data_IF_924688930435
#
_entry.id   IF_924688930435
#
_cell.length_a   1.000
_cell.length_b   1.000
_cell.length_c   1.000
_cell.angle_alpha   90.00
_cell.angle_beta   90.00
_cell.angle_gamma   90.00
#
_symmetry.space_group_name_H-M   'P 1'
#
loop_
_entity.id
_entity.type
_entity.pdbx_description
1 polymer ?
#
# COMPACT_ATOMS: atom_id res chain seq x y z
N UNK A 1 38.87 3.76 -70.57
CA UNK A 1 39.03 4.12 -69.01
C UNK A 1 38.04 5.02 -68.85
N UNK A 2 36.68 5.09 -69.79
CA UNK A 2 35.48 5.82 -69.56
C UNK A 2 34.68 5.28 -68.37
N UNK A 3 34.36 3.55 -68.22
CA UNK A 3 33.88 2.70 -67.79
C UNK A 3 34.13 2.70 -66.47
N UNK A 4 35.65 2.92 -66.15
CA UNK A 4 36.05 2.37 -64.60
C UNK A 4 36.17 4.08 -64.41
N UNK A 5 36.09 5.27 -64.89
CA UNK A 5 35.85 6.35 -63.93
C UNK A 5 34.55 6.46 -63.36
N UNK A 6 33.22 6.13 -64.11
CA UNK A 6 32.37 6.28 -64.25
C UNK A 6 32.08 5.49 -62.69
N UNK A 7 32.40 3.85 -62.53
CA UNK A 7 31.72 3.31 -60.75
C UNK A 7 32.78 3.78 -59.92
N UNK A 8 34.42 4.94 -60.21
CA UNK A 8 34.69 5.37 -59.30
C UNK A 8 33.74 6.94 -58.44
N UNK A 9 33.46 7.07 -59.29
CA UNK A 9 32.26 8.50 -58.93
C UNK A 9 31.09 7.89 -58.52
N UNK A 10 30.09 6.66 -58.84
CA UNK A 10 29.47 6.00 -57.96
C UNK A 10 29.53 5.29 -56.86
N UNK A 11 30.93 4.80 -56.36
CA UNK A 11 31.33 4.47 -55.17
C UNK A 11 31.91 5.85 -54.32
N UNK A 12 32.17 6.99 -54.99
CA UNK A 12 32.37 7.87 -53.73
C UNK A 12 31.48 8.78 -53.53
N UNK A 13 29.99 8.87 -54.28
CA UNK A 13 28.84 9.48 -53.96
C UNK A 13 28.14 8.39 -52.89
N UNK A 14 28.11 6.98 -53.31
CA UNK A 14 27.38 5.70 -52.03
C UNK A 14 28.38 6.14 -50.84
N UNK A 15 29.55 6.35 -50.50
CA UNK A 15 30.04 6.68 -49.07
C UNK A 15 30.01 7.74 -48.72
N UNK A 16 29.65 9.32 -49.23
CA UNK A 16 28.86 10.48 -48.59
C UNK A 16 27.55 10.05 -48.16
N UNK A 17 27.14 9.15 -48.72
CA UNK A 17 25.54 9.04 -47.75
C UNK A 17 25.43 8.23 -46.80
N UNK A 18 26.43 7.64 -46.61
CA UNK A 18 27.24 6.71 -45.18
C UNK A 18 27.60 7.17 -43.99
N UNK A 19 28.31 8.81 -43.96
CA UNK A 19 28.65 9.39 -42.93
C UNK A 19 27.67 10.96 -42.57
N UNK A 20 26.54 10.84 -42.84
CA UNK A 20 25.36 11.49 -42.54
C UNK A 20 24.39 10.54 -41.18
N UNK A 21 24.70 9.78 -40.99
CA UNK A 21 24.67 9.20 -39.29
C UNK A 21 25.14 10.00 -38.58
N UNK A 22 24.54 11.18 -38.34
CA UNK A 22 24.80 12.19 -37.48
C UNK A 22 24.71 11.50 -36.48
N UNK A 23 25.53 11.15 -35.24
CA UNK A 23 25.56 11.29 -34.14
C UNK A 23 24.84 12.64 -33.97
N UNK A 24 23.58 12.65 -34.14
CA UNK A 24 22.74 13.64 -32.60
C UNK A 24 23.43 12.27 -31.65
N UNK A 25 24.34 13.27 -31.08
CA UNK A 25 24.67 13.57 -30.01
C UNK A 25 23.18 13.76 -29.07
N UNK A 26 22.20 12.61 -28.87
CA UNK A 26 21.50 13.21 -27.86
C UNK A 26 21.75 13.44 -26.69
N UNK A 27 21.92 15.24 -26.94
CA UNK A 27 22.12 16.17 -25.78
C UNK A 27 20.80 15.37 -24.55
N UNK A 28 21.89 14.55 -23.76
CA UNK A 28 21.18 14.17 -22.75
C UNK A 28 20.90 15.54 -21.56
N UNK A 29 19.70 16.33 -22.13
CA UNK A 29 19.45 17.06 -21.61
C UNK A 29 19.02 16.03 -19.88
N UNK A 30 19.65 16.44 -18.93
CA UNK A 30 19.59 15.96 -17.73
C UNK A 30 17.98 16.49 -17.50
N UNK A 31 17.07 15.72 -17.58
CA UNK A 31 15.83 15.61 -17.80
C UNK A 31 15.88 15.41 -15.98
N UNK A 32 15.97 16.55 -15.16
CA UNK A 32 15.41 16.84 -13.71
C UNK A 32 14.08 15.54 -13.92
N UNK A 33 13.86 14.50 -13.49
CA UNK A 33 13.01 13.86 -13.24
C UNK A 33 12.72 14.45 -12.02
N UNK A 34 11.85 15.76 -12.76
CA UNK A 34 11.05 15.93 -10.86
C UNK A 34 9.38 14.99 -10.44
N UNK A 35 9.89 14.62 -9.74
CA UNK A 35 8.43 13.82 -9.16
C UNK A 35 6.96 14.20 -9.05
N UNK A 36 7.34 15.67 -9.93
CA UNK A 36 5.81 16.58 -9.98
C UNK A 36 5.04 15.54 -11.47
N UNK A 37 5.08 14.85 -12.57
CA UNK A 37 4.21 14.57 -13.22
C UNK A 37 2.48 13.99 -12.20
N UNK A 38 3.23 14.32 -10.90
CA UNK A 38 2.13 13.58 -9.50
C UNK A 38 1.79 15.29 -9.02
N UNK A 39 0.72 15.80 -9.63
CA UNK A 39 0.34 17.16 -9.28
C UNK A 39 -0.05 16.72 -7.52
N UNK A 40 1.07 17.64 -7.30
CA UNK A 40 0.95 17.54 -5.72
C UNK A 40 -0.66 18.00 -4.89
N UNK A 41 -1.15 18.87 -5.55
CA UNK A 41 -2.25 19.18 -4.96
C UNK A 41 -3.51 18.64 -5.54
N UNK A 42 -3.28 17.17 -5.91
CA UNK A 42 -4.20 15.83 -6.08
C UNK A 42 -4.03 15.26 -5.00
N UNK A 43 -2.84 14.98 -4.34
CA UNK A 43 -2.79 13.83 -2.91
C UNK A 43 -3.68 14.44 -2.00
N UNK A 44 -4.78 13.39 -1.77
CA UNK A 44 -5.21 13.95 -0.75
C UNK A 44 -4.92 12.44 0.40
N UNK A 45 -4.22 11.43 0.19
CA UNK A 45 -4.10 11.09 1.90
C UNK A 45 -2.75 10.35 1.25
N UNK A 46 -1.40 9.97 2.12
CA UNK A 46 -0.35 9.44 2.04
C UNK A 46 -0.11 7.87 3.41
N UNK A 47 0.14 6.99 2.73
CA UNK A 47 0.45 5.76 3.57
C UNK A 47 2.29 5.78 3.61
N UNK A 48 2.75 5.73 4.56
CA UNK A 48 4.62 5.53 4.88
C UNK A 48 4.77 4.52 5.75
N UNK A 49 5.07 3.56 5.07
CA UNK A 49 5.91 2.54 6.03
C UNK A 49 7.07 2.49 6.13
N UNK A 50 7.40 2.42 7.18
CA UNK A 50 8.97 2.17 7.70
C UNK A 50 9.80 0.92 7.54
N UNK A 51 10.36 0.77 7.34
CA UNK A 51 10.91 -0.22 6.33
C UNK A 51 11.74 -0.98 7.34
N UNK A 52 11.89 -0.79 8.92
CA UNK A 52 13.42 -0.90 9.52
C UNK A 52 12.03 -1.77 10.88
N UNK A 53 10.90 -0.60 10.85
CA UNK A 53 10.42 -1.46 12.71
C UNK A 53 8.75 -1.73 11.87
N UNK A 54 8.20 -1.68 10.68
CA UNK A 54 7.03 -2.45 9.53
C UNK A 54 6.46 -1.22 9.96
N UNK A 55 6.31 -0.65 10.77
CA UNK A 55 5.16 0.83 11.21
C UNK A 55 4.57 1.15 9.73
N UNK A 56 3.50 1.88 10.17
CA UNK A 56 2.59 2.28 9.43
C UNK A 56 1.71 3.54 9.56
N UNK A 57 2.80 4.38 8.86
CA UNK A 57 2.05 6.05 9.14
C UNK A 57 0.82 6.78 8.08
N UNK A 58 0.38 7.11 8.44
CA UNK A 58 -1.00 7.57 7.51
C UNK A 58 -1.27 8.55 7.65
N UNK A 59 -1.40 9.53 6.74
CA UNK A 59 -1.89 11.25 6.83
C UNK A 59 -3.02 11.84 5.43
N UNK A 60 -3.86 12.29 6.15
CA UNK A 60 -4.72 12.91 4.98
C UNK A 60 -4.68 14.77 5.30
N UNK A 61 -3.69 14.93 6.20
CA UNK A 61 -3.69 16.30 6.54
C UNK A 61 -2.86 17.23 5.27
N UNK A 62 -3.56 18.14 4.87
CA UNK A 62 -2.81 18.33 3.40
C UNK A 62 -2.01 19.35 3.50
N UNK A 63 -1.29 19.99 4.64
CA UNK A 63 -0.27 20.68 5.13
C UNK A 63 0.94 19.45 5.64
N UNK A 64 0.51 18.31 5.78
CA UNK A 64 2.26 17.38 6.09
C UNK A 64 1.72 17.00 4.84
N UNK A 65 1.27 16.40 3.62
CA UNK A 65 1.17 15.94 2.72
C UNK A 65 2.14 17.00 1.71
N UNK A 66 1.64 18.64 1.73
CA UNK A 66 2.34 19.28 1.31
C UNK A 66 4.05 19.47 1.86
N UNK A 67 4.39 19.66 3.17
CA UNK A 67 5.34 19.18 3.53
C UNK A 67 6.51 18.16 3.25
N UNK A 68 5.96 16.61 3.49
CA UNK A 68 6.59 15.72 2.79
C UNK A 68 6.80 16.02 1.09
N UNK A 69 5.73 16.09 0.87
CA UNK A 69 5.63 16.04 -0.98
C UNK A 69 7.13 17.36 -1.45
N UNK A 70 6.72 18.55 -0.78
CA UNK A 70 8.35 19.19 -1.14
C UNK A 70 9.72 18.90 -0.60
N UNK A 71 9.58 17.89 0.51
CA UNK A 71 11.31 17.41 0.89
C UNK A 71 11.28 16.68 -0.13
N UNK A 72 10.49 15.69 -1.24
CA UNK A 72 10.81 14.61 -1.38
C UNK A 72 11.50 15.45 -3.09
N UNK A 73 10.70 16.26 -3.30
CA UNK A 73 10.50 16.87 -4.51
C UNK A 73 11.41 18.03 -4.67
N UNK A 74 12.30 18.05 -3.40
CA UNK A 74 13.59 18.96 -3.58
C UNK A 74 15.14 17.77 -3.97
N UNK A 75 14.91 16.15 -4.00
CA UNK A 75 15.79 15.99 -4.51
C UNK A 75 16.41 15.83 -5.71
N UNK A 76 17.11 15.71 -6.68
CA UNK A 76 17.54 15.45 -8.21
C UNK A 76 17.93 14.06 -8.12
N UNK A 77 16.92 13.02 -9.04
CA UNK A 77 17.09 12.01 -9.68
C UNK A 77 17.44 11.95 -11.07
N UNK A 78 18.56 11.10 -11.00
CA UNK A 78 18.67 10.36 -12.23
C UNK A 78 18.92 9.28 -12.37
N UNK A 79 17.85 8.28 -13.29
CA UNK A 79 17.55 6.89 -13.43
C UNK A 79 19.03 5.81 -13.98
N UNK A 80 18.88 4.83 -12.95
CA UNK A 80 20.11 3.93 -12.91
C UNK A 80 19.78 3.10 -14.22
N UNK A 81 20.65 2.57 -14.58
CA UNK A 81 21.00 2.06 -16.01
C UNK A 81 20.92 0.64 -15.83
N UNK A 82 21.15 0.34 -14.90
CA UNK A 82 20.68 -1.32 -14.48
C UNK A 82 19.47 -0.88 -12.84
N UNK A 83 18.71 -1.89 -13.28
CA UNK A 83 17.26 -2.02 -12.78
C UNK A 83 17.31 -3.31 -11.78
N UNK A 84 17.78 -3.56 -10.97
CA UNK A 84 17.92 -5.04 -10.45
C UNK A 84 17.60 -4.75 -8.65
N UNK A 85 16.25 -5.46 -8.67
CA UNK A 85 15.81 -5.09 -7.65
C UNK A 85 17.08 -5.26 -6.34
N UNK A 86 16.32 -4.12 -5.32
CA UNK A 86 17.42 -3.85 -4.12
C UNK A 86 16.14 -4.61 -3.08
N UNK A 87 17.43 -5.14 -2.29
CA UNK A 87 16.97 -5.49 -0.36
C UNK A 87 17.25 -4.93 -0.11
N UNK A 88 15.77 -4.42 0.89
CA UNK A 88 15.42 -3.69 1.88
C UNK A 88 15.28 -2.52 1.82
N UNK A 89 14.64 -1.18 2.73
CA UNK A 89 14.08 0.35 2.63
C UNK A 89 14.20 0.41 3.57
N UNK A 90 14.42 2.26 3.63
CA UNK A 90 13.79 3.33 4.42
C UNK A 90 12.59 3.50 4.85
N UNK A 91 11.82 3.88 3.98
CA UNK A 91 10.34 4.07 3.60
C UNK A 91 9.96 3.67 2.40
N UNK A 92 8.64 2.99 2.50
CA UNK A 92 7.72 2.80 1.47
C UNK A 92 6.82 3.87 1.30
N UNK A 93 6.63 4.42 0.40
CA UNK A 93 5.12 5.78 0.71
C UNK A 93 4.53 5.55 -0.51
N UNK A 94 3.11 5.66 -0.27
CA UNK A 94 2.28 5.72 -1.24
C UNK A 94 1.17 6.66 -1.12
N UNK A 95 1.15 7.28 -2.26
CA UNK A 95 0.85 8.69 -2.23
C UNK A 95 -0.87 7.85 -3.57
N UNK A 96 -1.55 8.81 -2.55
CA UNK A 96 -3.40 8.26 -3.21
C UNK A 96 -3.76 9.89 -3.54
N UNK A 97 -4.85 9.74 -4.89
CA UNK A 97 -5.86 10.72 -4.86
C UNK A 97 -7.44 10.16 -4.60
N UNK A 98 -8.07 10.84 -3.67
CA UNK A 98 -9.11 10.22 -2.94
C UNK A 98 -8.92 8.42 -2.48
N UNK A 99 -9.36 7.69 -3.10
CA UNK A 99 -9.38 5.98 -2.30
C UNK A 99 -8.48 5.44 -3.62
N UNK A 100 -7.90 5.72 -5.00
CA UNK A 100 -6.80 5.24 -5.62
C UNK A 100 -5.48 5.94 -5.32
N UNK A 101 -4.74 4.58 -5.68
CA UNK A 101 -3.01 4.90 -5.17
C UNK A 101 -3.08 5.34 -7.07
N UNK A 102 -2.21 6.60 -7.02
CA UNK A 102 -1.43 6.93 -7.78
C UNK A 102 -0.29 6.85 -8.08
N UNK A 103 0.23 7.03 -7.21
CA UNK A 103 2.27 6.44 -7.32
C UNK A 103 2.65 5.79 -6.03
N UNK A 104 3.68 4.99 -6.22
CA UNK A 104 4.37 4.57 -5.39
C UNK A 104 6.02 5.01 -5.03
N UNK A 105 6.32 5.16 -4.03
CA UNK A 105 8.22 5.56 -3.81
C UNK A 105 8.57 4.60 -2.88
N UNK A 106 9.52 4.29 -3.05
CA UNK A 106 10.57 3.24 -2.07
C UNK A 106 12.17 4.35 -2.12
N UNK A 107 11.91 4.83 -0.62
CA UNK A 107 13.30 5.22 -0.26
C UNK A 107 14.68 4.01 -0.04
N UNK A 108 15.16 3.50 -0.64
CA UNK A 108 16.07 2.72 -0.34
C UNK A 108 17.20 2.98 0.60
N UNK A 109 17.52 3.72 0.50
CA UNK A 109 18.39 4.85 1.34
C UNK A 109 18.97 6.03 1.07
N UNK A 110 19.88 6.70 1.27
CA UNK A 110 20.31 8.43 1.03
C UNK A 110 21.08 8.23 -0.44
N UNK A 111 20.94 7.53 -0.71
CA UNK A 111 21.48 7.65 -2.52
C UNK A 111 20.53 6.82 -3.56
N UNK A 112 19.23 6.15 -3.31
CA UNK A 112 18.68 5.70 -4.00
C UNK A 112 17.47 5.61 -3.49
N UNK A 113 16.56 6.30 -4.86
CA UNK A 113 14.75 6.08 -4.68
C UNK A 113 14.60 5.11 -5.89
N UNK A 114 13.35 4.50 -5.30
CA UNK A 114 12.29 3.77 -6.66
C UNK A 114 11.65 4.36 -6.68
N UNK A 115 10.87 4.95 -7.44
CA UNK A 115 9.67 5.57 -8.08
C UNK A 115 8.49 4.48 -9.30
N UNK A 116 7.36 3.87 -8.74
CA UNK A 116 6.57 3.08 -9.31
C UNK A 116 7.38 1.93 -9.96
N UNK A 117 8.22 1.41 -9.43
CA UNK A 117 9.16 -0.03 -10.20
C UNK A 117 10.49 0.98 -10.77
N UNK A 118 10.74 1.83 -10.68
CA UNK A 118 12.14 2.55 -11.62
C UNK A 118 12.92 2.62 -10.20
N UNK A 119 14.04 2.54 -10.70
CA UNK A 119 15.52 2.71 -9.18
C UNK A 119 16.15 4.06 -9.88
N UNK A 120 16.54 4.85 -9.16
CA UNK A 120 17.02 6.55 -9.49
C UNK A 120 18.37 6.41 -8.71
N UNK A 121 19.53 7.19 -8.77
CA UNK A 121 20.06 7.81 -8.37
C UNK A 121 19.94 9.32 -7.40
N UNK A 122 20.15 9.41 -6.39
CA UNK A 122 20.28 10.73 -6.02
C UNK A 122 21.29 11.46 -5.95
N UNK A 123 21.27 12.45 -6.90
CA UNK A 123 22.57 12.93 -7.69
C UNK A 123 23.15 13.96 -6.31
N UNK A 124 22.03 15.52 -6.17
CA UNK A 124 23.27 16.29 -5.39
C UNK A 124 21.51 16.92 -4.86
N UNK A 125 21.59 17.78 -3.41
CA UNK A 125 22.12 16.53 -2.23
C UNK A 125 21.35 15.17 -2.31
N UNK A 126 22.18 14.23 -0.88
CA UNK A 126 21.45 12.86 -0.66
C UNK A 126 20.32 13.21 0.06
N UNK A 127 19.45 11.94 -0.32
CA UNK A 127 18.49 11.67 0.96
C UNK A 127 18.50 12.32 2.74
N UNK A 128 18.41 13.58 2.88
CA UNK A 128 18.24 13.77 4.10
C UNK A 128 17.45 12.70 5.24
N UNK A 129 17.97 11.64 5.33
CA UNK A 129 17.14 10.71 6.23
C UNK A 129 16.43 11.17 7.47
N UNK A 130 17.11 11.97 8.06
CA UNK A 130 17.04 12.91 9.40
C UNK A 130 15.33 13.50 9.37
N UNK A 131 15.75 14.68 8.05
CA UNK A 131 14.46 15.33 7.69
C UNK A 131 13.37 14.67 7.22
N UNK A 132 13.52 13.55 7.01
CA UNK A 132 12.10 12.28 6.74
C UNK A 132 11.74 12.33 7.68
N UNK A 133 12.56 11.25 8.70
CA UNK A 133 12.19 10.82 10.32
C UNK A 133 11.46 11.83 10.97
N UNK A 134 11.78 13.15 10.80
CA UNK A 134 11.19 14.45 11.76
C UNK A 134 9.84 14.54 11.06
N UNK A 135 9.57 14.36 9.94
CA UNK A 135 8.29 14.27 9.03
C UNK A 135 7.37 13.45 9.60
N UNK A 136 7.86 12.02 8.75
CA UNK A 136 7.30 10.94 9.53
C UNK A 136 6.75 11.11 11.29
N UNK A 137 7.56 11.42 11.88
CA UNK A 137 7.54 11.29 13.33
C UNK A 137 6.06 12.25 13.59
N UNK A 138 6.53 13.87 12.65
CA UNK A 138 5.55 14.87 13.09
C UNK A 138 4.14 14.36 12.41
N UNK A 139 4.07 13.39 11.80
CA UNK A 139 2.85 12.73 11.26
C UNK A 139 2.20 11.85 12.30
N UNK A 140 3.03 11.36 13.09
CA UNK A 140 2.80 10.00 13.80
C UNK A 140 2.04 10.81 15.29
N UNK A 141 2.70 11.88 15.49
CA UNK A 141 2.37 12.79 16.75
C UNK A 141 0.62 12.78 16.44
N UNK A 142 0.32 13.29 15.32
CA UNK A 142 -1.61 13.44 15.33
C UNK A 142 -2.17 12.40 16.42
N UNK A 143 -3.35 12.64 16.60
CA UNK A 143 -4.44 11.43 16.86
C UNK A 143 -4.44 10.59 15.52
N UNK A 144 -3.87 9.74 15.08
CA UNK A 144 -4.61 8.54 14.15
C UNK A 144 -6.09 9.20 13.82
N UNK A 145 -6.69 9.52 12.23
CA UNK A 145 -8.07 9.32 12.01
C UNK A 145 -8.21 7.77 12.43
N UNK A 146 -9.36 7.89 13.14
CA UNK A 146 -10.23 6.65 14.33
C UNK A 146 -10.09 5.71 12.88
N UNK A 147 -9.29 4.69 13.32
CA UNK A 147 -9.43 3.10 12.62
C UNK A 147 -10.96 3.22 12.99
N UNK A 148 -12.14 3.18 12.48
CA UNK A 148 -13.14 2.39 13.93
C UNK A 148 -12.66 1.48 14.48
N UNK A 149 -12.45 1.43 15.48
CA UNK A 149 -12.11 1.22 16.95
C UNK A 149 -12.15 -0.08 17.25
N UNK A 150 -13.33 -0.23 16.61
CA UNK A 150 -15.01 -1.18 17.56
C UNK A 150 -15.81 -1.39 16.73
N UNK A 151 -16.34 -3.15 16.69
CA UNK A 151 -17.38 -4.03 16.19
C UNK A 151 -18.47 -2.73 17.19
N UNK A 152 -18.22 -2.45 17.63
CA UNK A 152 -19.23 -1.60 19.18
C UNK A 152 -20.44 -0.94 18.67
N UNK A 153 -20.55 -0.83 17.82
CA UNK A 153 -21.92 -0.56 17.27
C UNK A 153 -23.00 -1.23 17.32
N UNK A 154 -22.64 -2.50 17.93
CA UNK A 154 -23.56 -3.73 18.16
C UNK A 154 -23.69 -3.52 19.47
N UNK A 155 -24.79 -3.11 19.97
CA UNK A 155 -25.10 -3.42 21.63
C UNK A 155 -24.86 -4.64 22.44
N UNK A 156 -23.78 -5.11 22.66
CA UNK A 156 -23.61 -6.20 23.11
C UNK A 156 -24.82 -7.38 24.13
N UNK A 157 -25.51 -6.32 24.91
CA UNK A 157 -26.77 -6.67 25.88
C UNK A 157 -27.67 -7.03 25.00
N UNK A 158 -27.66 -6.78 23.41
CA UNK A 158 -28.64 -7.27 22.45
C UNK A 158 -28.93 -8.82 22.10
N UNK A 159 -27.66 -9.10 22.35
CA UNK A 159 -27.07 -9.82 21.34
C UNK A 159 -27.42 -11.58 22.18
N UNK A 160 -28.59 -12.18 21.15
CA UNK A 160 -29.52 -13.39 22.17
C UNK A 160 -28.64 -14.53 21.51
N UNK A 161 -27.67 -14.69 20.69
CA UNK A 161 -27.28 -15.91 19.58
C UNK A 161 -26.67 -15.89 18.78
N UNK A 162 -25.17 -16.57 18.33
CA UNK A 162 -24.28 -16.22 17.28
C UNK A 162 -24.44 -17.73 16.69
N UNK A 163 -24.67 -17.28 15.23
CA UNK A 163 -24.06 -18.80 14.26
C UNK A 163 -22.82 -18.76 13.88
N UNK A 164 -21.73 -19.93 13.87
CA UNK A 164 -20.19 -19.69 13.28
C UNK A 164 -20.75 -20.99 12.45
N UNK A 165 -19.86 -20.50 11.47
CA UNK A 165 -20.15 -21.43 9.88
C UNK A 165 -18.24 -21.51 9.41
N UNK A 166 -17.61 -22.52 9.81
CA UNK A 166 -16.31 -22.79 9.43
C UNK A 166 -16.33 -23.41 7.69
N UNK A 167 -15.95 -21.87 7.06
CA UNK A 167 -15.99 -22.14 5.32
C UNK A 167 -15.11 -23.27 5.10
N UNK A 168 -14.23 -24.28 5.64
CA UNK A 168 -13.28 -25.65 5.11
C UNK A 168 -14.32 -26.30 5.52
N UNK A 169 -14.93 -26.96 6.43
CA UNK A 169 -15.75 -27.94 6.67
C UNK A 169 -17.08 -27.90 6.36
N UNK A 170 -17.91 -26.75 6.71
CA UNK A 170 -18.70 -26.26 6.38
C UNK A 170 -20.04 -26.17 7.78
N UNK A 171 -19.24 -26.71 8.67
CA UNK A 171 -19.61 -27.11 10.03
C UNK A 171 -19.92 -25.92 10.66
N UNK A 172 -20.91 -25.83 11.08
CA UNK A 172 -21.98 -24.97 11.97
C UNK A 172 -21.76 -25.03 13.26
N UNK A 173 -21.36 -24.28 13.91
CA UNK A 173 -21.89 -24.12 16.13
C UNK A 173 -22.28 -23.06 15.90
N UNK A 174 -23.34 -23.18 17.15
CA UNK A 174 -24.20 -22.33 17.35
C UNK A 174 -24.02 -22.26 19.25
N UNK A 175 -24.49 -20.76 19.28
CA UNK A 175 -24.55 -20.44 21.34
C UNK A 175 -25.33 -19.40 21.15
N UNK A 176 -26.12 -19.70 22.64
CA UNK A 176 -27.17 -19.00 22.97
C UNK A 176 -26.16 -18.32 24.81
N UNK A 177 -24.84 -18.85 24.58
CA UNK A 177 -24.45 -18.57 25.89
C UNK A 177 -23.70 -17.30 26.14
N UNK A 178 -24.39 -16.44 26.97
CA UNK A 178 -23.54 -15.13 26.83
C UNK A 178 -22.59 -15.33 27.04
N UNK A 179 -22.03 -15.92 28.52
CA UNK A 179 -20.33 -15.74 28.67
C UNK A 179 -19.69 -16.16 27.29
N UNK A 180 -20.09 -17.07 26.45
CA UNK A 180 -19.32 -17.54 25.24
C UNK A 180 -19.47 -16.65 24.05
N UNK A 181 -20.41 -15.84 24.04
CA UNK A 181 -21.14 -14.53 23.67
C UNK A 181 -20.06 -13.53 23.64
N UNK A 182 -20.06 -13.09 24.85
CA UNK A 182 -19.27 -12.24 25.48
C UNK A 182 -17.47 -12.66 24.86
N UNK A 183 -17.43 -13.36 25.25
CA UNK A 183 -15.48 -14.08 25.10
C UNK A 183 -15.51 -14.06 23.59
N UNK A 184 -16.16 -14.16 22.78
CA UNK A 184 -16.22 -14.08 21.52
C UNK A 184 -15.85 -12.18 21.16
N UNK A 185 -16.89 -11.95 21.27
CA UNK A 185 -16.97 -10.39 20.83
C UNK A 185 -15.98 -9.86 21.58
N UNK A 186 -15.07 -9.75 22.58
CA UNK A 186 -14.55 -9.14 23.15
C UNK A 186 -13.04 -9.41 22.68
N UNK A 187 -13.47 -11.20 22.05
CA UNK A 187 -11.79 -11.68 21.12
C UNK A 187 -11.43 -11.02 19.61
N UNK A 188 -12.52 -10.57 18.86
CA UNK A 188 -12.86 -10.00 17.66
C UNK A 188 -12.83 -8.31 18.32
N UNK A 189 -13.08 -8.16 19.07
CA UNK A 189 -12.67 -6.68 19.11
C UNK A 189 -11.66 -6.07 20.15
N UNK A 190 -10.59 -7.08 19.56
CA UNK A 190 -8.90 -6.77 19.89
C UNK A 190 -8.46 -6.20 18.99
N UNK A 191 -9.12 -6.48 17.64
CA UNK A 191 -7.93 -5.90 16.21
C UNK A 191 -8.39 -4.72 16.35
N UNK A 192 -7.82 -4.17 15.74
CA UNK A 192 -7.77 -2.69 15.05
C UNK A 192 -7.77 -2.92 13.83
N UNK A 193 -8.97 -2.32 13.15
CA UNK A 193 -9.51 -2.31 11.46
C UNK A 193 -9.58 -1.08 11.24
N UNK A 194 -9.01 -1.33 9.57
CA UNK A 194 -9.24 -0.21 8.71
C UNK A 194 -10.21 -0.86 7.48
N UNK A 195 -10.66 0.26 6.73
CA UNK A 195 -11.68 -0.25 5.84
C UNK A 195 -10.65 -0.10 4.59
N UNK A 196 -10.58 -1.57 3.80
CA UNK A 196 -9.75 -1.96 3.10
C UNK A 196 -10.38 -1.46 1.55
N UNK A 197 -9.04 -0.43 1.03
CA UNK A 197 -9.46 0.25 0.22
C UNK A 197 -9.80 -0.12 -1.69
N UNK A 198 -9.84 -1.30 -1.72
CA UNK A 198 -10.59 -2.38 -2.65
C UNK A 198 -11.55 -2.91 -2.11
N UNK A 199 -12.72 -3.00 -2.28
CA UNK A 199 -13.72 -3.65 -2.17
C UNK A 199 -13.96 -4.41 -2.92
N UNK A 200 -13.25 -4.91 -3.92
CA UNK A 200 -12.98 -6.47 -4.94
C UNK A 200 -13.47 -7.79 -3.37
N UNK A 201 -14.81 -8.60 -4.33
CA UNK A 201 -14.97 -9.60 -3.35
C UNK A 201 -14.28 -10.53 -3.38
N UNK A 202 -13.77 -10.88 -2.43
CA UNK A 202 -12.98 -12.16 -2.23
C UNK A 202 -13.50 -13.68 -1.73
N UNK A 203 -13.06 -14.49 -2.47
CA UNK A 203 -13.90 -15.59 -2.89
C UNK A 203 -13.46 -16.63 -1.16
N UNK A 204 -14.01 -17.39 -0.65
CA UNK A 204 -13.93 -17.75 0.38
C UNK A 204 -13.89 -17.15 1.83
N UNK A 205 -13.99 -17.81 3.07
CA UNK A 205 -13.52 -17.10 4.46
C UNK A 205 -13.70 -18.22 5.46
N UNK A 206 -12.30 -18.48 6.29
CA UNK A 206 -12.08 -19.13 7.72
C UNK A 206 -13.32 -19.29 8.43
N UNK A 207 -13.84 -18.26 8.91
CA UNK A 207 -15.39 -18.39 9.68
C UNK A 207 -16.31 -17.18 8.77
N UNK A 208 -18.06 -17.55 9.38
CA UNK A 208 -18.71 -16.82 9.15
C UNK A 208 -19.42 -16.60 10.20
N UNK A 209 -19.80 -15.76 10.69
CA UNK A 209 -20.47 -15.17 12.29
C UNK A 209 -21.38 -14.52 12.11
N UNK A 210 -22.55 -14.93 12.12
CA UNK A 210 -23.71 -14.43 11.97
C UNK A 210 -24.38 -14.03 13.40
N UNK A 211 -24.54 -12.90 13.99
CA UNK A 211 -25.05 -12.37 15.48
C UNK A 211 -26.50 -11.65 14.90
N UNK A 212 -27.39 -12.68 16.17
CA UNK A 212 -28.70 -12.14 15.99
C UNK A 212 -28.85 -11.77 17.21
N UNK A 213 -29.83 -10.98 17.61
CA UNK A 213 -30.60 -10.03 18.18
C UNK A 213 -32.22 -11.14 18.39
N UNK A 214 -32.60 -11.81 19.41
CA UNK A 214 -33.66 -12.71 19.62
C UNK A 214 -33.86 -13.49 18.15
N UNK A 215 -35.22 -13.13 16.63
CA UNK A 215 -34.67 -13.78 16.28
C UNK A 215 -34.03 -12.80 14.60
N UNK A 216 -33.74 -11.60 14.66
CA UNK A 216 -32.80 -11.10 13.83
C UNK A 216 -31.85 -10.98 13.90
N UNK A 217 -31.51 -11.07 12.61
CA UNK A 217 -29.94 -10.94 12.04
C UNK A 217 -29.45 -9.88 12.28
N UNK A 218 -28.49 -9.39 12.92
CA UNK A 218 -28.71 -7.67 13.34
C UNK A 218 -26.74 -7.53 12.84
N UNK A 219 -25.73 -8.51 12.39
CA UNK A 219 -24.18 -8.20 11.85
C UNK A 219 -24.07 -9.72 11.37
N UNK A 220 -23.26 -9.56 10.69
CA UNK A 220 -22.41 -10.46 9.95
C UNK A 220 -20.70 -9.83 10.24
N UNK A 221 -19.87 -10.99 10.57
CA UNK A 221 -18.28 -11.03 10.09
C UNK A 221 -18.05 -12.22 9.62
N UNK A 222 -17.30 -11.81 8.61
CA UNK A 222 -16.29 -12.90 7.62
C UNK A 222 -14.78 -12.57 8.48
N UNK A 223 -14.51 -13.65 8.82
CA UNK A 223 -13.21 -14.02 8.99
C UNK A 223 -12.24 -14.76 7.21
N UNK A 224 -11.74 -13.82 6.88
CA UNK A 224 -11.61 -14.19 5.24
C UNK A 224 -10.09 -14.71 5.44
N UNK A 225 -9.14 -14.02 6.24
CA UNK A 225 -7.56 -14.83 6.62
C UNK A 225 -7.40 -13.85 7.85
N UNK A 226 -6.21 -14.21 8.32
CA UNK A 226 -5.38 -13.33 9.14
C UNK A 226 -5.15 -12.00 9.26
N UNK A 227 -5.57 -11.17 8.11
CA UNK A 227 -5.00 -9.78 7.78
C UNK A 227 -6.19 -9.42 7.32
N UNK A 228 -7.49 -9.79 6.75
CA UNK A 228 -8.71 -9.65 6.31
C UNK A 228 -10.02 -10.00 7.20
N UNK A 229 -10.67 -8.96 7.68
CA UNK A 229 -11.81 -9.28 8.10
C UNK A 229 -12.85 -8.53 7.04
N UNK A 230 -14.41 -9.44 7.14
CA UNK A 230 -15.17 -8.52 6.39
C UNK A 230 -16.66 -8.36 7.45
N UNK A 231 -16.96 -7.17 7.61
CA UNK A 231 -18.21 -6.65 8.58
C UNK A 231 -19.34 -6.05 7.60
N UNK A 232 -20.52 -6.73 7.85
CA UNK A 232 -21.55 -6.43 6.83
C UNK A 232 -21.38 -6.01 5.60
N UNK A 233 -20.51 -6.92 4.66
CA UNK A 233 -19.84 -6.49 3.48
C UNK A 233 -19.31 -5.83 3.19
N UNK A 234 -18.62 -4.85 3.95
CA UNK A 234 -17.69 -4.24 4.31
C UNK A 234 -15.85 -4.81 4.41
N UNK A 235 -15.08 -4.97 3.66
CA UNK A 235 -13.88 -5.58 3.91
C UNK A 235 -13.17 -4.68 4.77
N UNK A 236 -12.24 -5.44 5.69
CA UNK A 236 -11.50 -4.50 6.42
C UNK A 236 -10.04 -5.00 6.11
N UNK A 237 -8.42 -4.06 6.40
CA UNK A 237 -7.16 -4.99 6.88
C UNK A 237 -7.22 -4.54 8.48
N UNK A 238 -6.82 -5.89 9.04
CA UNK A 238 -6.50 -6.20 10.00
C UNK A 238 -4.91 -5.34 10.14
N UNK A 239 -4.75 -4.26 11.35
CA UNK A 239 -3.80 -3.76 11.36
C UNK A 239 -2.83 -4.43 12.40
N UNK A 240 -3.35 -4.23 13.82
CA UNK A 240 -2.75 -4.84 14.76
C UNK A 240 -3.55 -5.57 15.76
N UNK A 241 -3.19 -6.67 16.88
CA UNK A 241 -2.82 -7.58 15.98
C UNK A 241 -3.18 -8.62 14.64
N UNK A 242 -2.25 -9.45 14.07
CA UNK A 242 -3.32 -9.84 13.36
C UNK A 242 -4.11 -11.09 14.10
N UNK A 243 -5.23 -11.72 13.36
CA UNK A 243 -6.04 -12.81 13.73
C UNK A 243 -5.39 -13.82 14.02
N UNK A 244 -5.48 -14.29 15.77
CA UNK A 244 -5.25 -15.28 15.69
C UNK A 244 -6.26 -16.35 15.94
N UNK A 245 -6.30 -17.13 14.80
CA UNK A 245 -6.99 -17.85 14.01
C UNK A 245 -6.86 -19.52 14.91
N UNK A 246 -6.05 -19.72 15.93
CA UNK A 246 -6.24 -21.23 16.66
C UNK A 246 -6.66 -20.48 17.87
N UNK A 247 -6.73 -19.45 18.73
CA UNK A 247 -7.75 -18.95 19.59
C UNK A 247 -9.07 -18.49 19.17
N UNK A 248 -9.37 -18.20 17.82
CA UNK A 248 -10.79 -18.48 17.36
C UNK A 248 -11.48 -19.69 17.15
N UNK A 249 -10.51 -20.67 16.69
CA UNK A 249 -10.41 -22.19 16.79
C UNK A 249 -10.91 -22.74 17.72
N UNK A 250 -9.92 -22.62 19.09
CA UNK A 250 -10.39 -23.04 20.49
C UNK A 250 -11.54 -22.86 20.67
N UNK A 251 -12.06 -21.12 20.85
CA UNK A 251 -13.05 -20.99 21.58
C UNK A 251 -14.58 -21.16 20.40
N UNK A 252 -14.74 -21.18 19.44
CA UNK A 252 -15.42 -22.34 18.65
C UNK A 252 -15.72 -23.66 18.81
N UNK A 253 -14.68 -24.50 19.46
CA UNK A 253 -14.54 -25.43 19.70
C UNK A 253 -14.77 -26.02 20.99
N UNK A 254 -15.22 -24.78 21.63
CA UNK A 254 -15.82 -24.50 23.68
C UNK A 254 -17.10 -24.02 23.32
N UNK A 255 -17.72 -23.55 22.44
CA UNK A 255 -19.24 -23.65 22.00
C UNK A 255 -20.04 -24.62 21.91
#
# INVERSE_FOLDING_TARGET
MRKIKSYLILCLILFTTVSYSGCVSEQHQDKKLELTDIDQHTITKIYIRNGLSGELTITNDSVKIEELSEQLDSYSLEKMEIQEPLVGYRYSIDFYRDSNKISSMTIVGPKTIEIDGIYYNVTNPPVDLEAIDELVDSISEQPQEPGITELTDIDQHTITKIYIRNGLSGEVTTTNDSIKIDELIEQLDKYSLRIKENQKPIVGQIYLIEIYSDSNKISSIAIIDSFIMRIDGVYYDVIDPHIDLVAIEELVDSM
#
